data_IF_759248126888
#
_entry.id   IF_759248126888
#
_cell.length_a   1.000
_cell.length_b   1.000
_cell.length_c   1.000
_cell.angle_alpha   90.00
_cell.angle_beta   90.00
_cell.angle_gamma   90.00
#
_symmetry.space_group_name_H-M   'P 1'
#
loop_
_entity.id
_entity.type
_entity.pdbx_description
1 polymer ?
#
# COMPACT_ATOMS: atom_id res chain seq x y z
N UNK A 1 -11.31 53.29 -74.58
CA UNK A 1 -12.19 52.75 -73.63
C UNK A 1 -11.75 51.86 -72.65
N UNK A 2 -11.48 52.00 -71.76
CA UNK A 2 -11.06 51.47 -70.13
C UNK A 2 -11.29 51.69 -68.90
N UNK A 3 -12.75 51.51 -68.53
CA UNK A 3 -12.44 51.87 -67.03
C UNK A 3 -12.29 51.07 -66.05
N UNK A 4 -11.11 51.56 -65.25
CA UNK A 4 -10.49 50.75 -64.42
C UNK A 4 -11.72 51.21 -62.93
N UNK A 5 -12.73 50.38 -62.69
CA UNK A 5 -13.30 50.28 -61.43
C UNK A 5 -12.31 49.84 -60.47
N UNK A 6 -12.26 51.44 -59.77
CA UNK A 6 -11.35 51.32 -58.12
C UNK A 6 -12.24 50.44 -57.07
N UNK A 7 -12.15 49.56 -56.83
CA UNK A 7 -13.09 48.80 -55.12
C UNK A 7 -12.50 49.68 -54.42
N UNK A 8 -13.30 50.16 -53.78
CA UNK A 8 -12.80 50.83 -52.27
C UNK A 8 -13.44 49.55 -51.74
N UNK A 9 -11.98 49.18 -51.11
CA UNK A 9 -11.84 48.61 -49.59
C UNK A 9 -12.17 49.17 -48.90
N UNK A 10 -13.42 49.93 -47.97
CA UNK A 10 -13.85 50.53 -47.12
C UNK A 10 -13.16 49.78 -45.74
N UNK A 11 -12.07 50.25 -45.59
CA UNK A 11 -11.24 49.75 -44.31
C UNK A 11 -12.41 49.84 -43.27
N UNK A 12 -12.80 48.82 -42.44
CA UNK A 12 -13.10 48.43 -41.23
C UNK A 12 -11.81 48.80 -40.11
N UNK A 13 -11.84 49.98 -39.72
CA UNK A 13 -11.16 50.33 -38.47
C UNK A 13 -11.08 49.35 -37.20
N UNK A 14 -10.20 48.62 -37.28
CA UNK A 14 -9.78 47.47 -36.70
C UNK A 14 -9.48 48.95 -35.09
N UNK A 15 -10.64 48.97 -34.42
CA UNK A 15 -10.39 49.35 -33.02
C UNK A 15 -9.21 49.36 -32.31
N UNK A 16 -8.56 50.44 -31.85
CA UNK A 16 -7.59 49.97 -30.93
C UNK A 16 -7.12 49.08 -30.02
N UNK A 17 -7.15 47.99 -30.42
CA UNK A 17 -7.50 46.68 -29.37
C UNK A 17 -6.19 47.09 -27.92
N UNK A 18 -7.21 47.06 -27.18
CA UNK A 18 -5.85 47.22 -26.08
C UNK A 18 -6.03 46.03 -25.56
N UNK A 19 -4.49 44.99 -25.92
CA UNK A 19 -3.80 43.96 -25.60
C UNK A 19 -4.06 43.86 -23.70
N UNK A 20 -3.64 44.66 -23.08
CA UNK A 20 -3.75 44.63 -21.47
C UNK A 20 -5.11 44.82 -21.28
N UNK A 21 -6.41 45.16 -21.66
CA UNK A 21 -7.87 45.13 -21.31
C UNK A 21 -7.90 43.49 -22.15
N UNK A 22 -7.58 43.30 -22.86
CA UNK A 22 -7.85 41.81 -23.26
C UNK A 22 -7.07 40.41 -22.25
N UNK A 23 -5.95 40.75 -21.74
CA UNK A 23 -4.98 39.91 -21.08
C UNK A 23 -6.16 40.25 -19.66
N UNK A 24 -6.42 40.99 -19.42
CA UNK A 24 -6.69 41.07 -17.83
C UNK A 24 -8.21 40.77 -17.69
N UNK A 25 -9.35 40.74 -18.94
CA UNK A 25 -10.23 40.42 -18.63
C UNK A 25 -10.03 38.77 -19.05
N UNK A 26 -9.29 38.28 -19.64
CA UNK A 26 -9.30 36.72 -19.94
C UNK A 26 -8.46 36.53 -18.46
N UNK A 27 -7.82 36.69 -18.28
CA UNK A 27 -7.31 36.53 -16.71
C UNK A 27 -8.38 36.22 -15.33
N UNK A 28 -9.08 37.69 -15.18
CA UNK A 28 -10.32 37.76 -14.70
C UNK A 28 -11.90 36.47 -14.93
N UNK A 29 -11.62 36.75 -15.90
CA UNK A 29 -12.84 34.98 -16.86
C UNK A 29 -12.32 33.55 -16.70
N UNK A 30 -11.06 33.11 -16.28
CA UNK A 30 -10.28 32.33 -16.24
C UNK A 30 -10.02 31.85 -14.97
N UNK A 31 -9.87 32.66 -13.97
CA UNK A 31 -10.00 32.60 -12.40
C UNK A 31 -11.13 32.71 -11.99
N UNK A 32 -12.30 33.28 -12.46
CA UNK A 32 -14.08 33.31 -12.31
C UNK A 32 -14.23 31.27 -12.72
N UNK A 33 -14.04 31.39 -13.83
CA UNK A 33 -14.19 29.53 -14.40
C UNK A 33 -13.33 28.55 -13.18
N UNK A 34 -12.34 29.05 -12.78
CA UNK A 34 -11.56 27.67 -12.05
C UNK A 34 -12.23 28.34 -10.89
N UNK A 35 -12.63 29.12 -10.26
CA UNK A 35 -13.37 29.46 -8.96
C UNK A 35 -14.36 28.87 -8.82
N UNK A 36 -15.65 28.99 -10.76
CA UNK A 36 -16.81 28.26 -10.22
C UNK A 36 -16.90 25.93 -10.27
N UNK A 37 -15.48 25.98 -10.95
CA UNK A 37 -15.11 24.39 -11.49
C UNK A 37 -14.61 24.01 -9.78
N UNK A 38 -13.95 24.70 -9.31
CA UNK A 38 -13.93 24.38 -7.86
C UNK A 38 -14.77 24.58 -7.17
N UNK A 39 -15.87 25.47 -6.90
CA UNK A 39 -17.09 25.46 -6.20
C UNK A 39 -18.23 24.04 -6.47
N UNK A 40 -18.25 23.79 -7.74
CA UNK A 40 -19.05 22.80 -8.53
C UNK A 40 -18.98 21.46 -7.88
N UNK A 41 -17.22 20.99 -8.34
CA UNK A 41 -16.34 19.92 -7.72
C UNK A 41 -16.30 19.75 -6.32
N UNK A 42 -16.57 20.74 -4.90
CA UNK A 42 -15.98 20.91 -3.71
C UNK A 42 -17.51 20.20 -2.88
N UNK A 43 -18.48 20.43 -3.96
CA UNK A 43 -19.78 19.82 -3.34
C UNK A 43 -19.62 18.31 -3.73
N UNK A 44 -20.52 17.51 -2.38
CA UNK A 44 -20.14 16.07 -2.42
C UNK A 44 -18.55 15.23 -1.91
N UNK A 45 -17.44 16.55 -1.82
CA UNK A 45 -16.45 15.88 -1.60
C UNK A 45 -17.02 15.33 -0.32
N UNK A 46 -16.17 13.77 0.05
CA UNK A 46 -16.09 13.23 1.67
C UNK A 46 -15.35 13.72 2.06
N UNK A 47 -15.79 13.58 3.63
CA UNK A 47 -15.18 14.05 4.72
C UNK A 47 -13.66 13.83 4.58
N UNK A 48 -12.52 14.81 4.80
CA UNK A 48 -11.30 14.15 4.80
C UNK A 48 -10.53 13.63 5.55
N UNK A 49 -10.88 13.19 6.91
CA UNK A 49 -11.21 12.68 7.76
C UNK A 49 -11.60 10.59 8.03
N UNK A 50 -12.28 10.72 6.75
CA UNK A 50 -12.50 9.43 6.70
C UNK A 50 -11.57 8.09 5.97
N UNK A 51 -10.08 9.19 5.21
CA UNK A 51 -9.05 9.16 4.58
C UNK A 51 -8.06 8.05 6.00
N UNK A 52 -8.33 8.11 7.20
CA UNK A 52 -8.28 7.32 8.40
C UNK A 52 -8.85 6.28 8.57
N UNK A 53 -8.69 4.96 8.36
CA UNK A 53 -9.69 4.10 8.47
C UNK A 53 -9.65 3.41 9.89
N UNK A 54 -10.86 3.20 10.34
CA UNK A 54 -11.53 2.75 11.46
C UNK A 54 -11.71 1.01 11.71
N UNK A 55 -12.07 0.73 10.52
CA UNK A 55 -12.60 -0.53 10.12
C UNK A 55 -12.05 -1.18 9.01
N UNK A 56 -11.86 -2.87 8.84
CA UNK A 56 -11.85 -3.08 7.54
C UNK A 56 -10.27 -3.79 7.53
N UNK A 57 -9.98 -3.89 9.20
CA UNK A 57 -8.57 -4.53 9.82
C UNK A 57 -8.64 -6.20 9.90
N UNK A 58 -7.93 -6.84 9.51
CA UNK A 58 -8.02 -8.24 9.87
C UNK A 58 -7.76 -8.25 11.51
N UNK A 59 -8.36 -10.00 11.77
CA UNK A 59 -7.83 -10.10 13.58
C UNK A 59 -7.00 -10.97 13.40
N UNK A 60 -6.07 -10.51 14.17
CA UNK A 60 -4.97 -11.12 14.51
C UNK A 60 -5.69 -12.53 16.00
N UNK A 61 -5.14 -13.48 15.44
CA UNK A 61 -5.40 -14.84 16.13
C UNK A 61 -3.75 -14.83 17.16
N UNK A 62 -3.55 -14.84 18.46
CA UNK A 62 -2.40 -14.97 18.88
C UNK A 62 -2.47 -15.69 19.71
N UNK A 63 -0.89 -16.32 20.27
CA UNK A 63 -0.68 -17.42 21.06
C UNK A 63 -0.82 -16.38 22.87
N UNK A 64 -0.82 -17.15 23.94
CA UNK A 64 -0.86 -17.00 25.40
C UNK A 64 -0.01 -15.52 25.35
N UNK A 65 1.40 -15.72 24.77
CA UNK A 65 2.58 -14.62 25.03
C UNK A 65 1.63 -13.10 24.39
N UNK A 66 0.94 -13.37 23.40
CA UNK A 66 0.50 -11.97 23.04
C UNK A 66 1.46 -11.69 21.62
N UNK A 67 2.46 -12.86 21.40
CA UNK A 67 4.08 -12.20 20.53
C UNK A 67 3.66 -13.15 19.69
N UNK A 68 3.00 -14.34 19.63
CA UNK A 68 3.16 -15.10 18.17
C UNK A 68 1.83 -15.12 17.74
N UNK A 69 1.75 -14.29 16.63
CA UNK A 69 0.70 -14.57 15.64
C UNK A 69 0.36 -16.19 15.11
N UNK A 70 -0.73 -16.28 15.38
CA UNK A 70 -1.23 -17.53 14.95
C UNK A 70 -1.56 -17.80 13.46
N UNK A 71 -2.50 -17.13 13.43
CA UNK A 71 -3.30 -16.61 12.50
C UNK A 71 -4.29 -15.17 12.14
N UNK A 72 -4.07 -14.74 10.77
CA UNK A 72 -5.03 -13.61 10.32
C UNK A 72 -6.06 -14.13 10.12
N UNK A 73 -7.23 -13.93 10.46
CA UNK A 73 -8.72 -13.80 9.79
C UNK A 73 -9.32 -12.44 8.87
N UNK A 74 -9.25 -12.84 7.45
CA UNK A 74 -9.22 -11.65 6.41
C UNK A 74 -10.40 -12.73 5.75
N UNK A 75 -10.92 -11.59 4.31
CA UNK A 75 -11.92 -12.03 3.54
C UNK A 75 -11.02 -12.13 2.94
N UNK A 76 -10.75 -10.98 1.89
CA UNK A 76 -10.26 -10.44 0.57
C UNK A 76 -8.38 -9.38 0.91
N UNK A 77 -8.60 -8.86 2.10
CA UNK A 77 -7.06 -8.20 2.28
C UNK A 77 -6.56 -8.69 3.94
N UNK A 78 -5.32 -9.05 3.73
CA UNK A 78 -4.51 -8.57 4.92
C UNK A 78 -4.45 -7.31 5.13
N UNK A 79 -4.91 -6.88 6.56
CA UNK A 79 -4.38 -5.48 6.38
C UNK A 79 -4.11 -5.27 7.79
N UNK A 80 -3.64 -4.83 8.20
CA UNK A 80 -2.79 -4.78 9.81
C UNK A 80 -2.87 -3.11 9.88
N UNK A 81 -2.53 -2.71 11.57
CA UNK A 81 -2.14 -0.99 11.44
C UNK A 81 -0.82 -1.52 12.11
N UNK A 82 -0.08 -0.65 11.50
CA UNK A 82 1.12 -0.33 11.90
C UNK A 82 1.64 1.00 12.04
N UNK A 83 1.84 1.81 13.33
CA UNK A 83 2.17 2.83 13.90
C UNK A 83 3.46 3.18 12.93
N UNK A 84 3.58 4.17 12.30
CA UNK A 84 4.64 4.94 11.82
C UNK A 84 6.14 4.54 12.07
N UNK A 85 6.64 4.51 13.40
CA UNK A 85 7.33 4.46 14.26
C UNK A 85 7.85 3.30 14.06
N UNK A 86 7.41 2.10 14.03
CA UNK A 86 7.42 0.61 13.92
C UNK A 86 7.46 0.26 12.36
N UNK A 87 7.72 1.07 11.45
CA UNK A 87 8.28 0.73 10.03
C UNK A 87 9.83 1.17 9.85
N UNK A 88 10.72 0.12 9.32
CA UNK A 88 11.60 0.55 8.94
C UNK A 88 12.37 2.11 7.89
N UNK A 89 13.17 2.48 8.57
CA UNK A 89 13.44 3.89 8.44
C UNK A 89 14.14 4.02 6.34
N UNK A 90 14.47 2.87 5.79
CA UNK A 90 14.95 2.25 4.46
C UNK A 90 13.55 2.22 3.99
N UNK A 91 12.77 1.82 4.35
CA UNK A 91 11.25 1.91 3.61
C UNK A 91 10.89 3.04 3.72
N UNK A 92 10.41 4.14 4.28
CA UNK A 92 10.00 4.81 4.79
C UNK A 92 10.80 5.56 3.51
N UNK A 93 11.78 6.21 3.42
CA UNK A 93 12.92 6.84 2.78
C UNK A 93 12.84 6.28 1.12
N UNK A 94 12.65 4.85 0.63
CA UNK A 94 12.54 4.03 -0.06
C UNK A 94 11.27 4.68 -1.28
N UNK A 95 10.13 4.41 -0.23
CA UNK A 95 8.71 5.15 -0.59
C UNK A 95 8.73 6.30 -1.43
N UNK A 96 9.43 7.10 -0.20
CA UNK A 96 9.16 8.71 -0.92
C UNK A 96 10.27 8.92 -1.85
N UNK A 97 10.96 8.29 -1.95
CA UNK A 97 12.10 8.61 -3.23
C UNK A 97 11.96 8.41 -4.50
N UNK A 98 10.90 7.05 -4.59
CA UNK A 98 10.45 6.68 -5.97
C UNK A 98 8.81 7.11 -6.19
N UNK A 99 7.98 7.57 -5.29
CA UNK A 99 6.73 7.67 -5.33
C UNK A 99 6.16 9.20 -5.23
N UNK A 100 7.25 10.01 -4.72
CA UNK A 100 7.06 11.36 -4.48
C UNK A 100 8.16 12.13 -3.79
N UNK A 101 9.52 11.96 -4.33
CA UNK A 101 10.67 12.59 -3.49
C UNK A 101 10.43 13.94 -2.72
N UNK A 102 9.65 14.78 -3.17
CA UNK A 102 9.46 16.07 -2.67
C UNK A 102 8.22 16.25 -1.52
N UNK A 103 7.62 14.86 -0.89
CA UNK A 103 6.53 14.62 -0.28
C UNK A 103 6.48 15.93 0.73
N UNK A 104 7.63 16.11 1.58
CA UNK A 104 7.92 16.81 2.84
C UNK A 104 7.64 18.52 2.66
N UNK A 105 8.31 18.68 1.28
CA UNK A 105 8.15 20.09 0.77
C UNK A 105 7.15 20.60 0.15
N UNK A 106 5.89 19.84 -0.23
CA UNK A 106 4.59 20.28 -0.82
C UNK A 106 3.68 19.99 0.06
N UNK A 107 2.45 20.40 -0.33
CA UNK A 107 1.15 20.40 0.41
C UNK A 107 0.38 19.86 -0.71
N UNK A 108 0.41 18.29 -0.69
CA UNK A 108 -0.91 17.42 -1.87
C UNK A 108 -0.49 17.69 -3.48
N UNK A 109 0.19 18.05 -3.72
CA UNK A 109 0.53 18.52 -5.32
C UNK A 109 2.09 19.30 -5.23
N UNK A 110 2.98 18.73 -6.32
CA UNK A 110 4.32 18.83 -6.57
C UNK A 110 4.16 19.78 -7.98
N UNK A 111 4.51 20.62 -8.15
CA UNK A 111 4.51 21.52 -9.50
C UNK A 111 6.12 21.37 -9.82
N UNK A 112 6.35 21.23 -9.06
CA UNK A 112 8.13 20.57 -9.65
C UNK A 112 7.64 19.25 -10.47
N UNK A 113 7.44 18.37 -9.93
CA UNK A 113 7.19 17.02 -10.34
C UNK A 113 6.34 17.20 -11.86
N UNK A 114 5.19 18.30 -12.12
CA UNK A 114 4.87 18.78 -13.38
C UNK A 114 5.35 18.93 -14.40
N UNK A 115 6.82 20.04 -14.01
CA UNK A 115 7.74 20.43 -15.22
C UNK A 115 8.88 19.92 -15.43
N UNK A 116 9.39 18.45 -14.51
CA UNK A 116 10.15 17.48 -14.35
C UNK A 116 9.22 16.53 -15.92
N UNK A 117 7.95 16.45 -15.37
CA UNK A 117 7.21 15.34 -16.25
C UNK A 117 7.16 15.73 -17.71
N UNK A 118 6.71 17.04 -17.65
CA UNK A 118 6.77 17.94 -19.01
C UNK A 118 8.08 17.73 -19.76
N UNK A 119 9.39 18.18 -19.10
CA UNK A 119 10.77 18.45 -19.86
C UNK A 119 10.84 16.47 -20.13
N UNK A 120 10.49 15.39 -19.36
CA UNK A 120 10.71 14.31 -19.30
C UNK A 120 9.81 13.66 -20.74
N UNK A 121 9.03 14.40 -20.96
CA UNK A 121 7.77 13.59 -22.18
C UNK A 121 8.73 13.98 -23.31
N UNK A 122 9.04 15.78 -23.22
CA UNK A 122 9.50 16.84 -24.29
C UNK A 122 10.80 16.00 -25.04
N UNK A 123 11.71 15.80 -23.98
CA UNK A 123 12.83 15.27 -24.79
C UNK A 123 13.63 13.80 -24.41
N UNK A 124 12.59 12.90 -23.44
CA UNK A 124 13.22 12.03 -23.54
C UNK A 124 11.92 10.61 -24.30
N UNK A 125 10.97 11.43 -24.35
CA UNK A 125 9.65 10.71 -24.64
C UNK A 125 9.26 9.54 -23.63
N UNK A 126 9.20 9.56 -22.38
CA UNK A 126 9.18 8.76 -21.31
C UNK A 126 7.96 9.55 -20.27
N UNK A 127 6.49 9.02 -20.24
CA UNK A 127 5.57 8.98 -18.91
C UNK A 127 6.14 8.69 -18.27
N UNK A 128 6.56 9.97 -16.81
CA UNK A 128 6.63 9.21 -15.08
C UNK A 128 5.12 9.55 -14.66
N UNK A 129 4.94 8.98 -14.11
CA UNK A 129 3.49 9.30 -12.97
C UNK A 129 3.97 10.55 -12.11
N UNK A 130 2.80 11.45 -11.71
CA UNK A 130 3.12 12.62 -11.65
C UNK A 130 1.86 13.01 -10.17
N UNK A 131 1.21 11.42 -9.27
CA UNK A 131 0.54 11.53 -8.45
C UNK A 131 1.53 11.87 -7.26
N UNK A 132 1.33 12.26 -6.22
CA UNK A 132 1.45 13.01 -4.88
C UNK A 132 1.66 11.50 -3.86
N UNK A 133 1.98 11.05 -3.05
CA UNK A 133 1.43 10.19 -2.35
C UNK A 133 0.36 10.57 -1.56
N UNK A 134 -0.17 11.69 -1.22
CA UNK A 134 -1.51 11.96 -0.80
C UNK A 134 -2.75 11.73 -1.68
N UNK A 135 -2.22 12.17 -2.96
CA UNK A 135 -2.54 11.54 -4.17
C UNK A 135 -3.42 10.57 -4.23
N UNK A 136 -2.48 9.81 -4.21
CA UNK A 136 -2.56 8.07 -3.98
C UNK A 136 -3.57 7.68 -3.23
N UNK A 137 -3.44 7.91 -1.99
CA UNK A 137 -3.73 7.66 -0.35
C UNK A 137 -5.03 8.43 -1.22
N UNK A 138 -5.46 9.68 -1.38
CA UNK A 138 -7.14 9.92 -1.53
C UNK A 138 -8.02 8.46 -2.57
N UNK A 139 -7.04 8.55 -3.79
CA UNK A 139 -7.12 7.75 -4.46
C UNK A 139 -7.58 5.86 -4.20
N UNK A 140 -7.30 5.55 -3.16
CA UNK A 140 -7.07 4.06 -3.07
C UNK A 140 -8.47 4.41 -1.63
N UNK A 141 -9.04 5.39 -1.13
CA UNK A 141 -9.64 5.01 0.28
C UNK A 141 -10.90 5.81 0.31
N UNK A 142 -10.92 6.84 -0.47
CA UNK A 142 -11.79 7.88 -0.60
C UNK A 142 -12.87 8.42 -2.25
N UNK A 143 -12.10 7.55 -3.61
CA UNK A 143 -12.65 7.55 -4.72
C UNK A 143 -12.85 6.16 -5.36
N UNK A 144 -14.07 6.16 -6.45
CA UNK A 144 -14.06 5.38 -7.22
C UNK A 144 -12.50 4.84 -7.99
N UNK A 145 -12.69 4.00 -8.34
CA UNK A 145 -11.53 3.16 -9.54
C UNK A 145 -11.81 3.79 -10.96
N UNK A 146 -12.76 5.05 -11.19
CA UNK A 146 -12.81 5.49 -12.66
C UNK A 146 -12.20 6.25 -13.16
N UNK A 147 -11.60 6.34 -14.18
CA UNK A 147 -10.90 6.82 -14.81
C UNK A 147 -11.08 8.55 -15.88
N UNK A 148 -12.17 9.32 -14.42
CA UNK A 148 -12.72 10.64 -15.60
C UNK A 148 -11.37 12.00 -14.49
N UNK A 149 -11.68 12.76 -16.11
CA UNK A 149 -11.02 14.48 -15.48
C UNK A 149 -11.38 14.89 -14.08
N UNK A 150 -13.00 14.78 -14.00
CA UNK A 150 -13.53 15.10 -12.78
C UNK A 150 -13.47 14.11 -11.43
N UNK A 151 -13.24 12.93 -11.47
CA UNK A 151 -12.26 12.28 -10.32
C UNK A 151 -10.86 12.49 -10.30
N UNK A 152 -10.05 12.99 -10.89
CA UNK A 152 -9.07 13.60 -11.05
C UNK A 152 -8.54 15.46 -10.38
N UNK A 153 -9.85 15.95 -10.47
CA UNK A 153 -10.14 17.24 -9.56
C UNK A 153 -10.28 16.90 -8.10
N UNK A 154 -11.51 16.03 -8.51
CA UNK A 154 -11.18 15.94 -6.62
C UNK A 154 -10.23 15.26 -5.62
N UNK A 155 -10.14 14.53 -6.22
CA UNK A 155 -8.48 13.84 -5.63
C UNK A 155 -7.73 15.14 -5.35
N UNK A 156 -7.34 15.93 -6.55
CA UNK A 156 -6.33 17.10 -6.01
C UNK A 156 -7.01 17.67 -4.76
N UNK A 157 -8.46 17.98 -4.67
CA UNK A 157 -9.36 18.50 -3.63
C UNK A 157 -9.10 17.90 -2.35
N UNK A 158 -9.05 16.50 -2.78
CA UNK A 158 -8.99 16.48 -1.02
C UNK A 158 -7.73 16.23 -1.00
N UNK A 159 -6.58 15.94 -1.60
CA UNK A 159 -5.37 15.89 -1.02
C UNK A 159 -5.09 17.14 -0.81
N UNK A 160 -5.38 18.82 -1.12
CA UNK A 160 -4.98 19.64 -0.21
C UNK A 160 -6.25 20.03 0.90
N UNK A 161 -7.15 19.21 1.01
CA UNK A 161 -7.86 19.46 2.24
C UNK A 161 -7.08 18.39 3.60
N UNK A 162 -6.63 17.00 2.93
CA UNK A 162 -5.98 16.39 4.15
C UNK A 162 -4.56 16.94 4.27
N UNK A 163 -4.00 17.38 3.40
CA UNK A 163 -2.93 17.75 3.88
C UNK A 163 -2.77 18.99 5.13
N UNK A 164 -4.03 19.87 4.93
CA UNK A 164 -4.14 20.98 6.11
C UNK A 164 -4.82 20.22 7.30
N UNK A 165 -5.29 19.05 7.36
CA UNK A 165 -5.82 18.50 8.33
C UNK A 165 -4.73 17.72 9.59
N UNK A 166 -4.00 16.56 8.49
CA UNK A 166 -3.25 15.51 8.86
C UNK A 166 -1.51 16.00 8.74
N UNK A 167 -0.32 15.94 9.41
CA UNK A 167 0.81 15.68 9.33
C UNK A 167 1.31 15.24 8.05
N UNK A 168 2.80 15.24 7.72
CA UNK A 168 3.00 14.42 6.37
C UNK A 168 3.53 13.41 7.11
N UNK A 169 3.95 12.83 8.67
CA UNK A 169 3.98 11.52 9.01
C UNK A 169 2.50 11.17 8.90
N UNK A 170 1.43 11.31 9.87
CA UNK A 170 0.42 10.40 9.68
C UNK A 170 -0.04 10.48 8.37
N UNK A 171 0.17 11.17 7.14
CA UNK A 171 -0.54 10.99 5.35
C UNK A 171 0.75 9.46 4.99
N UNK A 172 1.82 9.39 5.48
CA UNK A 172 2.75 8.59 5.13
C UNK A 172 2.48 7.26 5.57
N UNK A 173 2.01 7.51 6.83
CA UNK A 173 1.33 6.14 8.24
C UNK A 173 0.41 5.59 7.52
N UNK A 174 -0.86 6.24 7.11
CA UNK A 174 -2.16 6.13 6.38
C UNK A 174 -1.60 5.32 5.05
N UNK A 175 -0.65 5.77 4.21
CA UNK A 175 -0.23 5.41 3.27
C UNK A 175 0.12 4.20 2.98
N UNK A 176 1.74 4.04 3.89
CA UNK A 176 1.79 2.53 4.23
C UNK A 176 1.25 1.62 4.18
N UNK A 177 0.16 2.07 5.19
CA UNK A 177 -0.96 1.00 6.29
C UNK A 177 -2.39 0.55 4.67
N UNK A 178 -2.13 1.28 3.52
CA UNK A 178 -3.42 1.22 2.34
C UNK A 178 -3.01 1.18 1.23
N UNK A 179 -1.46 1.41 0.96
CA UNK A 179 -0.44 0.54 -0.38
C UNK A 179 -0.93 -0.47 -0.24
N UNK A 180 -1.15 -1.10 -1.61
CA UNK A 180 -1.21 -2.60 -1.90
C UNK A 180 0.04 -3.26 -2.32
N UNK A 181 0.42 -4.53 -1.85
CA UNK A 181 1.44 -4.65 -2.45
C UNK A 181 1.68 -5.97 -3.21
N UNK A 182 0.35 -6.63 -3.29
CA UNK A 182 0.24 -7.66 -4.71
C UNK A 182 -0.73 -8.67 -3.83
N UNK A 183 -1.78 -9.52 -4.62
CA UNK A 183 -2.21 -10.58 -3.88
C UNK A 183 -3.37 -9.84 -2.64
N UNK A 184 -2.90 -10.46 -1.40
CA UNK A 184 -4.10 -10.10 -0.37
C UNK A 184 -3.52 -9.19 0.26
N UNK A 185 -2.03 -8.73 -0.12
CA UNK A 185 -1.32 -7.68 1.02
C UNK A 185 -1.36 -6.11 0.29
N UNK A 186 -2.23 -5.84 1.84
CA UNK A 186 -2.87 -4.61 2.00
C UNK A 186 -2.02 -3.86 3.33
N UNK A 187 -0.92 -2.90 3.04
CA UNK A 187 0.08 -2.61 3.87
C UNK A 187 0.63 -2.97 3.95
N UNK A 188 2.11 -2.16 4.48
CA UNK A 188 3.52 -2.74 5.15
C UNK A 188 3.66 -3.79 5.99
N UNK A 189 2.67 -3.97 6.92
CA UNK A 189 2.83 -5.16 8.07
C UNK A 189 2.55 -6.24 7.55
N UNK A 190 0.83 -6.58 6.26
CA UNK A 190 0.58 -7.94 5.92
C UNK A 190 1.47 -7.96 4.54
N UNK A 191 2.19 -7.29 3.85
CA UNK A 191 3.31 -7.31 2.66
C UNK A 191 4.97 -8.25 3.62
N UNK A 192 5.26 -7.50 4.83
CA UNK A 192 6.63 -8.13 5.12
C UNK A 192 6.28 -9.33 6.21
N UNK A 193 5.04 -9.67 6.26
CA UNK A 193 5.06 -10.82 6.74
C UNK A 193 4.75 -11.73 5.62
N UNK A 194 4.07 -11.39 4.88
CA UNK A 194 3.78 -12.62 3.49
C UNK A 194 4.95 -12.71 2.70
N UNK A 195 5.82 -11.43 2.09
CA UNK A 195 7.01 -11.52 1.46
C UNK A 195 8.31 -12.29 2.18
N UNK A 196 8.37 -11.60 3.76
CA UNK A 196 10.09 -12.12 4.44
C UNK A 196 9.52 -12.91 5.46
N UNK A 197 8.09 -12.71 6.20
CA UNK A 197 7.69 -13.37 7.79
C UNK A 197 8.79 -12.59 8.78
N UNK A 198 8.52 -11.17 8.30
CA UNK A 198 9.47 -10.21 9.48
C UNK A 198 8.18 -8.94 9.58
N UNK A 199 8.62 -8.26 10.92
CA UNK A 199 7.38 -6.98 11.17
C UNK A 199 8.63 -6.00 10.47
N UNK A 200 7.81 -4.87 9.79
CA UNK A 200 8.20 -3.66 9.08
C UNK A 200 9.37 -3.14 9.48
N UNK A 201 9.52 -3.23 11.00
CA UNK A 201 10.74 -2.67 11.64
C UNK A 201 12.15 -3.17 11.40
N UNK A 202 12.15 -4.64 10.96
CA UNK A 202 13.40 -5.52 10.60
C UNK A 202 13.61 -5.76 9.30
N UNK A 203 13.04 -5.23 8.50
CA UNK A 203 13.04 -4.84 7.17
C UNK A 203 14.41 -4.55 6.95
N UNK A 204 15.50 -5.33 6.19
CA UNK A 204 16.67 -4.81 5.23
C UNK A 204 16.46 -3.55 4.31
N UNK A 205 17.53 -3.41 4.26
CA UNK A 205 17.39 -1.78 2.61
C UNK A 205 16.70 -2.68 1.41
N UNK A 206 17.31 -4.01 0.62
CA UNK A 206 17.24 -4.38 -0.01
C UNK A 206 15.61 -4.80 -0.24
N UNK A 207 14.95 -5.65 1.51
CA UNK A 207 13.69 -5.87 0.98
C UNK A 207 12.90 -4.64 1.34
N UNK A 208 13.63 -3.93 1.80
CA UNK A 208 12.18 -2.34 1.85
C UNK A 208 12.50 -1.35 0.51
N UNK A 209 13.60 -1.48 -0.46
CA UNK A 209 13.75 -0.92 -1.58
C UNK A 209 12.33 -1.87 -2.88
N UNK A 210 12.75 -3.32 -2.36
CA UNK A 210 11.70 -4.17 -3.12
C UNK A 210 10.08 -4.00 -2.58
N UNK A 211 9.82 -3.95 -1.24
CA UNK A 211 8.23 -3.43 -1.42
C UNK A 211 7.91 -2.17 -1.75
N UNK A 212 9.05 -0.89 -1.48
CA UNK A 212 8.21 0.34 -2.27
C UNK A 212 8.44 0.32 -3.45
N UNK A 213 9.01 -0.57 -4.45
CA UNK A 213 8.50 -0.29 -5.99
C UNK A 213 7.03 -1.64 -6.03
N UNK A 214 6.50 -2.16 -5.18
CA UNK A 214 5.28 -3.50 -5.56
C UNK A 214 4.07 -2.12 -5.76
N UNK A 215 4.00 -0.99 -5.02
CA UNK A 215 2.56 -0.42 -4.77
C UNK A 215 2.36 0.11 -6.88
N UNK A 216 3.00 0.57 -7.31
CA UNK A 216 3.00 1.28 -8.35
C UNK A 216 2.45 -0.31 -9.52
N UNK A 217 2.30 -1.08 -9.63
CA UNK A 217 1.73 -2.34 -10.44
C UNK A 217 2.06 -3.71 -9.41
N UNK A 218 0.93 -4.04 -8.40
CA UNK A 218 1.29 -4.55 -7.14
C UNK A 218 1.01 -6.32 -8.23
N UNK A 219 0.14 -6.46 -9.05
CA UNK A 219 0.05 -7.48 -9.29
C UNK A 219 1.67 -7.88 -10.74
N UNK A 220 1.64 -7.14 -10.83
CA UNK A 220 2.75 -7.53 -12.27
C UNK A 220 4.42 -7.53 -11.24
N UNK A 221 4.31 -6.87 -10.58
CA UNK A 221 5.87 -7.15 -9.50
C UNK A 221 5.51 -7.69 -8.12
N UNK A 222 4.79 -8.30 -8.08
CA UNK A 222 4.62 -9.43 -6.93
C UNK A 222 5.67 -11.03 -7.62
N UNK A 223 6.55 -11.36 -6.53
CA UNK A 223 7.29 -12.17 -6.81
C UNK A 223 6.63 -13.56 -6.67
N UNK A 224 5.40 -13.68 -6.65
CA UNK A 224 4.52 -14.94 -6.87
C UNK A 224 3.48 -14.62 -8.02
N UNK A 225 4.06 -13.56 -8.67
CA UNK A 225 2.99 -13.93 -10.27
C UNK A 225 3.60 -14.92 -11.18
N UNK A 226 2.81 -16.03 -11.28
CA UNK A 226 3.47 -16.96 -12.05
C UNK A 226 3.94 -16.63 -13.65
N UNK A 227 3.62 -15.78 -14.11
CA UNK A 227 4.20 -15.70 -15.49
C UNK A 227 5.36 -14.61 -15.63
N UNK A 228 5.67 -13.78 -14.75
CA UNK A 228 7.36 -13.54 -14.22
C UNK A 228 7.69 -12.64 -12.84
N UNK A 229 7.45 -13.78 -12.53
CA UNK A 229 8.33 -13.76 -10.96
C UNK A 229 9.14 -12.67 -10.94
N UNK A 230 10.20 -12.25 -11.43
CA UNK A 230 10.91 -11.86 -11.34
C UNK A 230 10.99 -9.83 -12.39
N UNK A 231 9.52 -9.83 -12.37
CA UNK A 231 9.67 -8.38 -12.44
C UNK A 231 9.78 -7.32 -11.52
N UNK A 232 10.15 -7.62 -10.62
CA UNK A 232 10.21 -6.88 -9.40
C UNK A 232 11.94 -6.20 -9.57
N UNK A 233 12.72 -6.87 -9.94
CA UNK A 233 13.97 -6.58 -10.19
C UNK A 233 14.30 -5.40 -10.87
N UNK A 234 13.63 -5.40 -11.76
CA UNK A 234 14.20 -4.00 -12.61
C UNK A 234 13.40 -3.29 -11.99
N UNK A 235 12.05 -3.00 -11.05
CA UNK A 235 11.58 -1.83 -9.93
C UNK A 235 12.18 -1.91 -8.97
N UNK A 236 13.16 -2.78 -8.69
CA UNK A 236 13.33 -2.45 -7.08
C UNK A 236 14.61 -1.58 -7.64
N UNK A 237 15.74 -2.09 -8.56
CA UNK A 237 17.06 -1.26 -9.41
C UNK A 237 16.72 0.15 -9.67
N UNK A 238 15.28 0.49 -9.89
CA UNK A 238 14.82 1.83 -10.11
C UNK A 238 14.41 2.64 -8.83
N UNK A 239 14.28 2.25 -7.61
CA UNK A 239 13.99 2.52 -6.74
C UNK A 239 15.44 2.47 -5.83
N UNK A 240 16.23 1.98 -5.76
CA UNK A 240 17.55 2.19 -5.13
C UNK A 240 18.22 3.02 -6.19
N UNK A 241 18.60 2.99 -7.47
CA UNK A 241 18.92 4.19 -8.16
C UNK A 241 18.10 5.62 -7.66
N UNK A 242 16.72 5.82 -7.43
CA UNK A 242 16.02 6.71 -6.91
C UNK A 242 17.09 7.35 -5.53
N UNK A 243 16.92 6.54 -4.89
CA UNK A 243 17.19 6.91 -3.20
C UNK A 243 18.69 7.23 -3.61
N UNK A 244 19.48 6.82 -4.20
CA UNK A 244 21.25 7.25 -4.45
C UNK A 244 20.94 8.72 -5.01
N UNK A 245 20.27 8.52 -5.79
CA UNK A 245 19.96 10.09 -6.68
C UNK A 245 19.33 11.35 -5.65
N UNK A 246 18.35 10.85 -4.96
CA UNK A 246 18.10 11.73 -4.04
C UNK A 246 18.67 11.90 -2.57
N UNK A 247 19.95 11.10 -2.54
CA UNK A 247 21.53 10.92 -1.64
C UNK A 247 20.99 10.48 -0.18
N UNK A 248 20.10 9.50 -0.10
CA UNK A 248 19.54 8.95 1.07
C UNK A 248 20.42 7.62 0.91
N UNK A 249 21.18 7.19 -0.24
CA UNK A 249 22.01 6.16 -0.09
C UNK A 249 23.50 5.88 -1.00
N UNK A 250 24.22 5.41 -0.61
CA UNK A 250 25.63 5.73 -1.64
C UNK A 250 25.95 4.93 -1.86
N UNK A 251 26.09 5.23 -3.45
CA UNK A 251 26.79 3.73 -4.84
C UNK A 251 27.29 2.76 -4.39
N UNK A 252 27.82 2.47 -2.97
CA UNK A 252 28.00 0.82 -2.63
C UNK A 252 27.09 0.41 -1.97
N UNK A 253 26.28 0.84 -0.93
CA UNK A 253 25.02 0.70 -0.67
C UNK A 253 23.77 0.11 -2.00
N UNK A 254 23.55 1.12 -2.85
CA UNK A 254 22.93 0.31 -4.67
C UNK A 254 23.47 -0.96 -4.68
N UNK A 255 24.59 -0.99 -5.44
CA UNK A 255 25.31 -1.99 -5.58
C UNK A 255 25.34 -3.66 -4.87
N UNK A 256 25.63 -2.83 -3.25
CA UNK A 256 24.62 -3.87 -2.54
C UNK A 256 23.61 -4.53 -2.63
N UNK A 257 22.29 -3.43 -2.52
CA UNK A 257 20.73 -4.09 -3.24
C UNK A 257 21.14 -4.74 -4.05
N UNK A 258 21.52 -4.13 -5.04
CA UNK A 258 21.22 -4.93 -6.57
C UNK A 258 22.06 -6.25 -6.51
N UNK A 259 23.03 -6.76 -5.84
CA UNK A 259 23.36 -8.11 -5.32
C UNK A 259 22.71 -8.99 -4.67
N UNK A 260 21.73 -8.26 -3.20
CA UNK A 260 20.95 -9.27 -2.34
C UNK A 260 19.72 -9.48 -3.20
N UNK A 261 19.33 -8.11 -3.93
CA UNK A 261 17.99 -8.87 -4.38
C UNK A 261 17.62 -10.03 -5.18
N UNK A 262 18.85 -10.14 -5.89
CA UNK A 262 18.36 -11.86 -6.53
C UNK A 262 18.62 -12.87 -5.85
N UNK A 263 19.00 -12.55 -4.38
CA UNK A 263 19.20 -13.78 -3.46
C UNK A 263 18.25 -13.85 -2.35
N UNK A 264 17.24 -12.87 -2.60
CA UNK A 264 16.31 -12.40 -1.63
C UNK A 264 15.18 -13.74 -1.04
N UNK A 265 15.20 -14.43 -0.46
CA UNK A 265 14.36 -15.76 -0.09
C UNK A 265 13.02 -15.05 0.58
N UNK A 266 12.05 -15.36 -0.62
CA UNK A 266 10.64 -15.14 -0.79
C UNK A 266 10.18 -16.48 0.51
N UNK A 267 9.18 -15.96 1.51
CA UNK A 267 8.40 -17.52 1.90
C UNK A 267 7.51 -17.96 0.72
N UNK A 268 7.50 -18.72 0.66
CA UNK A 268 6.63 -19.50 -0.23
C UNK A 268 4.90 -19.48 -0.73
N UNK A 269 4.22 -19.75 -1.30
CA UNK A 269 3.04 -19.01 -1.96
C UNK A 269 2.25 -19.84 -1.14
N UNK A 270 1.15 -19.22 -0.44
CA UNK A 270 0.48 -19.71 1.02
C UNK A 270 1.16 -20.19 1.95
N UNK A 271 2.42 -19.48 2.08
CA UNK A 271 2.89 -20.19 3.37
C UNK A 271 2.75 -19.08 4.57
N UNK A 272 1.18 -18.50 4.63
CA UNK A 272 0.88 -18.02 5.35
C UNK A 272 0.14 -19.54 5.78
N UNK A 273 1.41 -20.16 6.83
CA UNK A 273 0.83 -21.50 7.28
C UNK A 273 0.15 -21.23 8.31
N UNK A 274 -1.69 -21.44 8.64
CA UNK A 274 -2.11 -21.27 9.91
C UNK A 274 -1.31 -21.75 10.73
N UNK A 275 -0.28 -21.14 11.39
CA UNK A 275 -0.04 -22.52 13.11
C UNK A 275 -1.17 -22.37 13.94
N UNK A 276 -0.86 -23.78 14.17
CA UNK A 276 -1.70 -24.88 15.41
C UNK A 276 -3.37 -24.65 14.64
N UNK A 277 -3.29 -25.11 13.20
CA UNK A 277 -4.54 -24.98 12.40
C UNK A 277 -5.63 -25.50 12.73
N UNK A 278 -5.86 -26.56 14.04
CA UNK A 278 -6.82 -27.10 14.78
C UNK A 278 -7.52 -26.19 15.79
N UNK A 279 -6.29 -25.28 16.66
CA UNK A 279 -6.74 -24.69 17.44
C UNK A 279 -7.09 -23.30 16.58
N UNK A 280 -6.78 -23.14 15.87
CA UNK A 280 -7.17 -21.60 15.21
C UNK A 280 -8.75 -21.83 14.65
N UNK A 281 -9.04 -22.95 14.18
CA UNK A 281 -9.92 -23.09 13.29
C UNK A 281 -11.40 -22.97 14.76
N UNK A 282 -11.00 -23.76 15.78
CA UNK A 282 -11.71 -23.67 16.88
C UNK A 282 -11.88 -22.86 17.49
N UNK A 283 -10.56 -21.49 17.65
CA UNK A 283 -11.13 -20.20 18.00
C UNK A 283 -12.07 -19.64 17.04
N UNK A 284 -11.51 -19.65 15.73
CA UNK A 284 -11.98 -18.83 14.66
C UNK A 284 -13.67 -19.09 15.16
N UNK A 285 -14.26 -20.71 14.94
CA UNK A 285 -15.85 -20.83 15.46
C UNK A 285 -16.02 -20.43 16.58
N UNK A 286 -15.49 -20.24 17.95
CA UNK A 286 -15.99 -19.72 18.81
C UNK A 286 -15.95 -18.25 18.60
N UNK A 287 -15.24 -17.44 17.99
CA UNK A 287 -15.47 -15.95 17.64
C UNK A 287 -16.57 -15.65 16.92
N UNK A 288 -16.75 -16.67 15.75
CA UNK A 288 -18.03 -16.33 14.80
C UNK A 288 -19.63 -16.56 15.58
N UNK A 289 -19.27 -17.24 16.50
CA UNK A 289 -20.55 -17.76 17.06
C UNK A 289 -20.97 -16.45 18.38
N UNK A 290 -19.82 -15.96 18.58
CA UNK A 290 -20.25 -14.61 19.94
C UNK A 290 -19.94 -13.67 19.41
N UNK A 291 -19.47 -12.96 18.52
CA UNK A 291 -19.54 -12.24 18.04
C UNK A 291 -19.58 -11.66 16.25
N UNK A 292 -20.51 -13.01 15.88
CA UNK A 292 -20.47 -13.10 13.97
C UNK A 292 -19.04 -12.66 13.44
N UNK A 293 -19.43 -13.00 11.84
CA UNK A 293 -18.39 -13.16 11.12
C UNK A 293 -17.87 -12.02 10.87
N UNK A 294 -18.43 -10.93 10.37
CA UNK A 294 -18.32 -9.63 9.89
C UNK A 294 -17.43 -8.70 11.02
N UNK A 295 -17.65 -8.88 12.15
CA UNK A 295 -16.70 -8.74 13.31
C UNK A 295 -15.34 -9.40 13.25
N UNK A 296 -15.56 -10.54 13.26
CA UNK A 296 -14.31 -11.71 13.00
C UNK A 296 -13.39 -10.81 11.71
N UNK A 297 -13.86 -10.61 10.48
CA UNK A 297 -13.55 -10.67 9.62
C UNK A 297 -12.68 -8.91 9.01
N UNK A 298 -13.45 -7.66 9.77
CA UNK A 298 -13.37 -6.77 9.55
C UNK A 298 -12.98 -5.80 10.28
N UNK A 299 -13.26 -6.25 12.09
CA UNK A 299 -12.98 -5.58 12.65
C UNK A 299 -11.98 -5.45 13.73
N UNK A 300 -10.57 -5.82 12.91
CA UNK A 300 -9.60 -5.57 13.42
C UNK A 300 -9.01 -6.03 15.03
N UNK A 301 -9.90 -6.56 15.26
CA UNK A 301 -9.34 -7.37 16.32
C UNK A 301 -8.35 -8.55 17.15
N UNK A 302 -7.71 -8.18 18.38
CA UNK A 302 -6.49 -8.79 18.58
C UNK A 302 -6.89 -9.90 19.79
N UNK A 303 -6.83 -10.92 19.39
CA UNK A 303 -7.26 -12.13 19.92
C UNK A 303 -5.97 -12.83 20.78
N UNK A 304 -5.82 -12.92 22.24
CA UNK A 304 -4.75 -13.46 22.69
C UNK A 304 -5.46 -14.51 23.18
N UNK A 305 -4.69 -15.93 22.75
CA UNK A 305 -5.33 -17.00 23.32
C UNK A 305 -4.92 -18.10 24.19
N UNK A 306 -5.56 -19.29 24.55
CA UNK A 306 -4.15 -20.20 25.78
C UNK A 306 -3.24 -20.51 25.21
N UNK A 307 -3.11 -21.07 23.87
CA UNK A 307 -2.13 -22.07 23.13
C UNK A 307 -0.79 -21.58 23.26
N UNK A 308 0.17 -22.30 24.00
CA UNK A 308 1.32 -21.95 24.09
C UNK A 308 2.14 -22.69 22.94
N UNK A 309 2.69 -21.72 22.13
CA UNK A 309 3.24 -21.70 20.81
C UNK A 309 4.40 -23.21 21.01
N UNK A 310 5.06 -22.83 22.08
CA UNK A 310 6.45 -23.70 22.23
C UNK A 310 6.33 -25.22 22.73
N UNK A 311 5.06 -25.05 22.96
CA UNK A 311 4.51 -26.49 23.43
C UNK A 311 3.87 -27.11 22.67
N UNK A 312 2.79 -26.45 21.59
CA UNK A 312 2.12 -26.97 20.65
C UNK A 312 3.28 -27.17 19.52
N UNK A 313 4.25 -26.73 19.21
CA UNK A 313 5.41 -27.44 18.37
C UNK A 313 6.31 -28.83 18.63
N UNK A 314 6.37 -28.87 20.09
CA UNK A 314 6.80 -29.65 20.59
C UNK A 314 5.65 -31.27 20.37
N UNK A 315 4.73 -30.73 20.88
CA UNK A 315 3.16 -31.73 20.54
C UNK A 315 3.35 -32.23 19.42
N UNK A 316 2.82 -31.15 18.00
CA UNK A 316 3.34 -31.50 16.50
C UNK A 316 4.23 -32.02 16.04
N UNK A 317 5.64 -32.00 16.59
CA UNK A 317 6.53 -33.15 16.16
C UNK A 317 6.59 -34.27 17.24
N UNK A 318 6.66 -34.42 18.41
CA UNK A 318 5.77 -36.08 18.61
C UNK A 318 4.81 -37.06 18.28
N UNK A 319 3.97 -35.98 17.94
CA UNK A 319 2.81 -36.69 17.11
C UNK A 319 3.08 -37.00 16.09
N UNK A 320 3.57 -36.67 15.24
CA UNK A 320 4.62 -36.99 13.58
C UNK A 320 5.43 -38.05 13.81
N UNK A 321 6.54 -38.07 14.82
CA UNK A 321 7.28 -38.90 15.05
C UNK A 321 6.95 -40.44 15.55
N UNK A 322 5.75 -40.67 16.29
CA UNK A 322 4.96 -41.39 16.85
C UNK A 322 4.25 -42.10 15.40
N UNK A 323 3.73 -41.47 14.62
CA UNK A 323 2.62 -41.60 13.60
C UNK A 323 3.86 -42.26 12.33
N UNK A 324 4.67 -41.80 12.60
CA UNK A 324 5.64 -42.47 11.30
C UNK A 324 6.31 -43.47 11.70
N UNK A 325 7.00 -43.84 13.35
CA UNK A 325 7.30 -44.76 13.41
C UNK A 325 6.51 -46.42 12.79
N UNK A 326 4.92 -46.33 13.11
CA UNK A 326 3.94 -47.11 12.64
C UNK A 326 3.16 -46.91 11.34
N UNK A 327 3.56 -45.84 10.85
CA UNK A 327 3.03 -45.66 8.98
C UNK A 327 3.20 -46.85 8.22
N UNK A 328 4.81 -47.43 8.04
CA UNK A 328 5.14 -48.13 7.21
C UNK A 328 4.21 -49.57 7.80
N UNK A 329 4.21 -49.77 9.04
CA UNK A 329 4.21 -51.63 9.82
C UNK A 329 2.61 -51.46 9.39
N UNK A 330 1.65 -50.61 9.90
CA UNK A 330 0.44 -50.81 10.26
C UNK A 330 -0.37 -49.61 9.14
N UNK A 331 0.15 -48.90 8.70
CA UNK A 331 -0.92 -48.05 8.01
C UNK A 331 -1.52 -46.84 8.14
N UNK A 332 -1.39 -46.80 10.00
CA UNK A 332 -1.67 -45.53 10.43
C UNK A 332 -0.79 -44.49 10.30
N UNK A 333 -2.15 -43.23 9.53
CA UNK A 333 -1.61 -42.44 9.18
C UNK A 333 -1.77 -40.80 9.96
N UNK A 334 -2.49 -41.12 10.91
CA UNK A 334 -3.51 -39.33 11.35
C UNK A 334 -2.80 -39.93 12.87
N UNK A 335 -2.70 -39.01 13.89
CA UNK A 335 -2.44 -39.14 15.57
C UNK A 335 -3.10 -37.47 15.62
N UNK A 336 -3.72 -37.25 16.76
CA UNK A 336 -4.09 -36.26 17.49
C UNK A 336 -3.57 -36.55 19.15
N UNK A 337 -3.72 -35.11 19.84
CA UNK A 337 -2.77 -34.88 21.11
C UNK A 337 -4.09 -33.68 21.65
N UNK A 338 -4.25 -33.01 22.77
CA UNK A 338 -4.29 -32.30 23.42
C UNK A 338 -3.73 -32.26 24.99
N UNK A 339 -3.05 -31.23 25.12
CA UNK A 339 -2.86 -30.94 26.42
C UNK A 339 -3.99 -29.26 27.02
N UNK A 340 -3.90 -30.03 28.25
CA UNK A 340 -5.08 -29.30 29.42
C UNK A 340 -3.99 -28.73 30.53
N UNK A 341 -4.38 -27.48 31.08
CA UNK A 341 -3.80 -27.04 32.44
C UNK A 341 -5.00 -27.94 33.07
N UNK A 342 -4.94 -28.47 34.23
CA UNK A 342 -5.62 -29.18 35.02
C UNK A 342 -6.64 -28.40 35.47
N UNK A 343 -5.55 -27.14 36.49
CA UNK A 343 -6.55 -26.41 37.37
C UNK A 343 -7.57 -24.99 36.86
N UNK A 344 -7.18 -25.06 35.64
CA UNK A 344 -7.84 -23.81 34.72
C UNK A 344 -8.93 -24.39 33.57
N UNK A 345 -8.49 -25.39 33.12
CA UNK A 345 -9.07 -26.43 31.57
C UNK A 345 -8.87 -25.68 30.31
N UNK A 346 -7.64 -24.61 30.62
CA UNK A 346 -7.31 -23.88 29.41
C UNK A 346 -6.80 -24.82 28.52
N UNK A 347 -7.10 -24.87 27.11
CA UNK A 347 -6.86 -25.68 25.96
C UNK A 347 -4.60 -25.19 25.72
N UNK A 348 -3.75 -25.75 25.93
CA UNK A 348 -2.49 -25.60 25.75
C UNK A 348 -2.18 -26.06 24.37
N UNK A 349 -2.44 -26.76 24.04
CA UNK A 349 -2.08 -27.39 22.75
C UNK A 349 -3.09 -27.92 21.81
N UNK A 350 -3.28 -28.29 20.76
CA UNK A 350 -4.52 -29.17 19.90
C UNK A 350 -3.84 -29.39 18.66
N UNK A 351 -4.21 -30.31 18.27
CA UNK A 351 -3.81 -30.82 17.17
C UNK A 351 -4.42 -32.25 17.35
N UNK A 352 -5.47 -32.58 15.82
CA UNK A 352 -6.06 -33.39 15.70
C UNK A 352 -5.81 -34.08 14.12
#
# INVERSE_FOLDING_TARGET
MYRKHKFRLSGVAVKNINFGKILFFGLLGLTFLVALIFAWFSRGLPDPTKVQRKTGFSTEILDRTGKVILYDVFTDQDRKFTPLSEVSGFLKQATIAIEDKNFYNHQGFDPLSLFRIMKNVVLERRLIGGSTLTQQLVKMILLTNERSVSRKVREFMLALRIEKTFSKDEILQMYLNEAPYGGTAVGVAAASQIYFGKEPMDLSLSESVLLAGLPQSPSRYSPYNGSNNKAYLARSKEVSRRMREDGVITKEMEALVDNELEKIQFRGMGSNRIKAPHFVMYIKQLLEEKYGSSILETGGLKVTTSLDWELQQKAEKTVKEEVDKVTSSLNIKNGSSVMLNTSTGEILTMKF
#
